data_IF_106473503530
#
_entry.id   IF_106473503530
#
_cell.length_a   1.000
_cell.length_b   1.000
_cell.length_c   1.000
_cell.angle_alpha   90.00
_cell.angle_beta   90.00
_cell.angle_gamma   90.00
#
_symmetry.space_group_name_H-M   'P 1'
#
loop_
_entity.id
_entity.type
_entity.pdbx_description
1 polymer ?
2 polymer ?
3 non-polymer ?
4 non-polymer ?
5 non-polymer ?
6 water ?
#
# COMPACT_ATOMS: atom_id res chain seq x y z
N UNK A 1 -1.71 -1.24 -28.73
CA UNK A 1 -2.63 -1.86 -27.76
C UNK A 1 -2.74 -1.14 -26.40
N UNK A 2 -1.71 -1.28 -25.51
CA UNK A 2 -1.65 -0.78 -24.14
C UNK A 2 -2.80 -1.35 -23.27
N UNK A 3 -3.62 -0.51 -22.60
CA UNK A 3 -4.74 -1.06 -21.79
C UNK A 3 -5.86 -1.60 -22.68
N UNK A 4 -6.22 -2.86 -22.45
CA UNK A 4 -7.26 -3.58 -23.18
C UNK A 4 -8.04 -4.37 -22.17
N UNK A 5 -9.29 -4.69 -22.51
CA UNK A 5 -10.13 -5.44 -21.62
C UNK A 5 -10.93 -6.50 -22.37
N UNK A 6 -11.20 -7.63 -21.71
CA UNK A 6 -12.00 -8.73 -22.25
C UNK A 6 -13.03 -9.09 -21.22
N UNK A 7 -14.30 -9.11 -21.64
CA UNK A 7 -15.41 -9.52 -20.78
C UNK A 7 -15.83 -10.95 -21.16
N UNK A 8 -15.81 -11.83 -20.17
CA UNK A 8 -16.21 -13.21 -20.35
C UNK A 8 -17.68 -13.36 -19.90
N UNK A 9 -18.59 -13.45 -20.88
CA UNK A 9 -20.03 -13.57 -20.66
C UNK A 9 -20.44 -14.79 -19.83
N UNK A 10 -19.76 -15.91 -20.08
CA UNK A 10 -20.03 -17.18 -19.42
C UNK A 10 -19.67 -17.20 -17.96
N UNK A 11 -18.69 -16.38 -17.53
CA UNK A 11 -18.28 -16.41 -16.13
C UNK A 11 -18.58 -15.15 -15.33
N UNK A 12 -19.07 -14.08 -16.01
CA UNK A 12 -19.39 -12.80 -15.38
C UNK A 12 -18.12 -12.22 -14.74
N UNK A 13 -17.09 -12.08 -15.57
CA UNK A 13 -15.80 -11.62 -15.16
C UNK A 13 -15.13 -10.93 -16.33
N UNK A 14 -14.24 -9.98 -16.03
CA UNK A 14 -13.53 -9.22 -17.03
C UNK A 14 -12.09 -9.07 -16.62
N UNK A 15 -11.18 -9.26 -17.59
CA UNK A 15 -9.76 -9.09 -17.31
C UNK A 15 -9.25 -7.83 -18.02
N UNK A 16 -8.61 -6.92 -17.24
CA UNK A 16 -7.98 -5.70 -17.74
C UNK A 16 -6.47 -6.03 -17.93
N UNK A 17 -5.99 -6.00 -19.17
CA UNK A 17 -4.64 -6.34 -19.59
C UNK A 17 -3.87 -5.08 -20.02
N UNK A 18 -2.54 -5.18 -20.08
CA UNK A 18 -1.68 -4.09 -20.54
C UNK A 18 -0.88 -3.37 -19.50
N UNK A 19 -0.87 -3.88 -18.27
CA UNK A 19 -0.15 -3.29 -17.15
C UNK A 19 1.26 -3.87 -16.96
N UNK A 20 2.12 -3.09 -16.31
CA UNK A 20 3.48 -3.49 -16.00
C UNK A 20 3.67 -3.40 -14.51
N UNK A 21 4.38 -4.40 -13.93
CA UNK A 21 4.67 -4.54 -12.52
C UNK A 21 5.79 -3.64 -11.97
N UNK A 22 5.73 -3.42 -10.65
CA UNK A 22 6.73 -2.78 -9.82
C UNK A 22 6.46 -3.36 -8.43
N UNK A 23 6.76 -4.66 -8.27
CA UNK A 23 6.52 -5.43 -7.06
C UNK A 23 7.66 -5.31 -6.08
N UNK A 24 7.31 -4.91 -4.84
CA UNK A 24 8.21 -4.78 -3.69
C UNK A 24 8.60 -6.19 -3.30
N UNK A 25 9.89 -6.43 -3.33
CA UNK A 25 10.55 -7.68 -3.08
C UNK A 25 11.45 -7.56 -1.83
N UNK A 26 12.39 -6.60 -1.86
CA UNK A 26 13.32 -6.33 -0.78
C UNK A 26 12.98 -5.08 0.01
N UNK A 27 13.99 -4.57 0.74
CA UNK A 27 13.97 -3.38 1.60
C UNK A 27 15.35 -2.71 1.66
N UNK A 28 15.38 -1.38 1.76
CA UNK A 28 16.61 -0.63 1.92
C UNK A 28 16.55 0.18 3.21
N UNK A 29 17.34 -0.25 4.20
CA UNK A 29 17.39 0.36 5.51
C UNK A 29 18.42 1.47 5.58
N UNK A 30 17.95 2.69 5.78
CA UNK A 30 18.79 3.88 5.87
C UNK A 30 18.68 4.43 7.27
N UNK A 31 19.80 4.94 7.82
CA UNK A 31 19.83 5.55 9.16
C UNK A 31 19.81 7.08 9.02
N UNK A 32 18.68 7.71 9.38
CA UNK A 32 18.53 9.17 9.36
C UNK A 32 18.82 9.70 10.74
N UNK A 33 19.75 10.65 10.82
CA UNK A 33 20.22 11.23 12.08
C UNK A 33 19.94 12.71 12.21
N UNK A 34 19.80 13.17 13.47
CA UNK A 34 19.65 14.57 13.84
C UNK A 34 20.66 14.79 14.94
N UNK A 35 21.66 15.67 14.70
CA UNK A 35 22.72 15.94 15.68
C UNK A 35 22.20 16.99 16.63
N UNK A 36 22.06 16.62 17.91
CA UNK A 36 21.55 17.55 18.90
C UNK A 36 22.56 17.95 19.97
N UNK A 37 22.13 18.76 20.93
CA UNK A 37 23.02 19.38 21.88
C UNK A 37 22.64 18.99 23.28
N UNK A 38 23.59 19.14 24.19
CA UNK A 38 23.36 18.75 25.55
C UNK A 38 23.69 19.91 26.46
N UNK A 39 22.86 20.94 26.36
CA UNK A 39 22.90 22.05 27.29
C UNK A 39 22.13 21.65 28.50
N UNK A 40 22.35 22.36 29.60
CA UNK A 40 21.67 22.06 30.84
C UNK A 40 20.88 23.28 31.26
N UNK A 41 19.76 23.07 31.95
CA UNK A 41 18.99 24.25 32.39
C UNK A 41 19.95 25.36 32.84
N UNK A 42 20.25 26.28 31.93
CA UNK A 42 20.97 27.49 32.29
C UNK A 42 20.05 28.41 33.08
N UNK A 43 20.58 29.10 34.09
CA UNK A 43 19.76 30.00 34.87
C UNK A 43 20.19 31.45 34.69
N UNK A 44 19.25 32.29 34.24
CA UNK A 44 19.50 33.71 34.10
C UNK A 44 18.25 34.52 34.44
N UNK A 45 18.46 35.71 34.99
CA UNK A 45 17.35 36.63 35.26
C UNK A 45 16.68 37.07 33.95
N UNK A 46 17.50 37.31 32.94
CA UNK A 46 17.04 37.82 31.65
C UNK A 46 15.54 37.89 31.45
N UNK A 47 14.93 39.02 31.85
CA UNK A 47 13.48 39.24 31.73
C UNK A 47 13.06 39.70 30.32
N UNK A 48 14.06 39.93 29.43
CA UNK A 48 13.89 40.37 28.04
C UNK A 48 12.99 39.44 27.22
N UNK A 49 12.00 40.04 26.51
CA UNK A 49 11.00 39.36 25.70
C UNK A 49 11.60 38.52 24.58
N UNK A 50 12.73 38.98 23.97
CA UNK A 50 13.45 38.27 22.90
C UNK A 50 14.07 36.99 23.48
N UNK A 51 14.57 37.09 24.73
CA UNK A 51 15.19 35.97 25.45
C UNK A 51 14.13 34.96 25.86
N UNK A 52 13.00 35.41 26.46
CA UNK A 52 11.93 34.51 26.89
C UNK A 52 11.31 33.68 25.74
N UNK A 53 11.35 34.19 24.50
CA UNK A 53 10.89 33.43 23.34
C UNK A 53 11.93 32.34 23.06
N UNK A 54 13.23 32.67 23.19
CA UNK A 54 14.34 31.73 23.04
C UNK A 54 14.30 30.71 24.17
N UNK A 55 13.87 31.13 25.37
CA UNK A 55 13.72 30.27 26.53
C UNK A 55 12.54 29.33 26.29
N UNK A 56 11.45 29.86 25.69
CA UNK A 56 10.23 29.11 25.36
C UNK A 56 10.48 28.02 24.32
N UNK A 57 11.24 28.33 23.25
CA UNK A 57 11.58 27.37 22.19
C UNK A 57 12.63 26.34 22.66
N UNK A 58 13.53 26.76 23.57
CA UNK A 58 14.56 25.88 24.12
C UNK A 58 13.95 24.81 25.02
N UNK A 59 12.86 25.17 25.72
CA UNK A 59 12.10 24.25 26.58
C UNK A 59 11.41 23.22 25.70
N UNK A 60 10.91 23.66 24.51
CA UNK A 60 10.22 22.84 23.52
C UNK A 60 11.15 21.77 22.96
N UNK A 61 12.40 22.16 22.69
CA UNK A 61 13.45 21.28 22.19
C UNK A 61 13.82 20.26 23.28
N UNK A 62 14.02 20.73 24.51
CA UNK A 62 14.40 19.91 25.66
C UNK A 62 13.35 18.84 25.96
N UNK A 63 12.07 19.23 25.98
CA UNK A 63 10.92 18.35 26.20
C UNK A 63 10.78 17.29 25.11
N UNK A 64 11.04 17.68 23.84
CA UNK A 64 10.99 16.81 22.66
C UNK A 64 11.97 15.66 22.80
N UNK A 65 13.19 15.99 23.26
CA UNK A 65 14.26 15.01 23.50
C UNK A 65 13.77 14.04 24.58
N UNK A 66 13.31 14.59 25.73
CA UNK A 66 12.79 13.79 26.85
C UNK A 66 11.64 12.87 26.43
N UNK A 67 10.77 13.38 25.53
CA UNK A 67 9.64 12.66 24.96
C UNK A 67 10.21 11.48 24.14
N UNK A 68 11.08 11.78 23.14
CA UNK A 68 11.70 10.78 22.28
C UNK A 68 12.48 9.76 23.09
N UNK A 69 13.16 10.18 24.17
CA UNK A 69 13.91 9.31 25.09
C UNK A 69 12.98 8.35 25.79
N UNK A 70 11.80 8.83 26.23
CA UNK A 70 10.77 8.03 26.89
C UNK A 70 10.08 7.13 25.85
N UNK A 71 10.04 7.57 24.58
CA UNK A 71 9.43 6.84 23.48
C UNK A 71 10.18 5.55 23.24
N UNK A 72 11.51 5.55 23.45
CA UNK A 72 12.32 4.34 23.38
C UNK A 72 12.06 3.56 24.64
N UNK A 73 12.28 2.25 24.59
CA UNK A 73 11.99 1.30 25.68
C UNK A 73 10.46 1.12 25.88
N UNK A 74 9.90 0.03 25.33
CA UNK A 74 10.66 -1.03 24.66
C UNK A 74 10.82 -0.81 23.13
N UNK A 75 11.15 -1.89 22.40
CA UNK A 75 11.35 -1.94 20.94
C UNK A 75 9.98 -1.89 20.20
N UNK A 76 9.95 -1.52 18.89
CA UNK A 76 8.67 -1.41 18.16
C UNK A 76 7.70 -2.61 18.15
N UNK A 77 6.51 -2.36 17.58
CA UNK A 77 5.28 -3.19 17.68
C UNK A 77 5.23 -4.55 16.95
N UNK A 78 4.56 -4.73 15.78
CA UNK A 78 3.91 -3.78 14.87
C UNK A 78 2.40 -4.10 14.58
N UNK A 79 1.68 -4.73 15.54
CA UNK A 79 0.25 -5.13 15.45
C UNK A 79 0.04 -6.18 14.34
N UNK A 80 0.76 -7.32 14.45
CA UNK A 80 0.71 -8.41 13.47
C UNK A 80 -0.45 -9.42 13.61
N UNK A 81 -0.50 -10.38 12.68
CA UNK A 81 -1.57 -11.39 12.60
C UNK A 81 -2.74 -11.17 11.61
N UNK A 82 -2.44 -11.12 10.30
CA UNK A 82 -3.49 -11.02 9.27
C UNK A 82 -3.10 -11.69 7.94
N UNK B 1 -11.44 -11.14 -2.36
CA UNK B 1 -12.16 -12.15 -1.61
C UNK B 1 -11.23 -13.07 -0.87
N UNK B 2 -10.43 -13.82 -1.58
CA UNK B 2 -9.45 -14.71 -0.94
C UNK B 2 -8.39 -14.15 0.02
N UNK B 3 -8.55 -12.92 0.50
CA UNK B 3 -7.60 -12.30 1.43
C UNK B 3 -7.20 -13.11 2.65
N UNK B 4 -8.16 -13.83 3.27
CA UNK B 4 -7.89 -14.66 4.46
C UNK B 4 -6.79 -15.73 4.21
N UNK B 5 -6.63 -16.16 2.94
CA UNK B 5 -5.64 -17.16 2.51
C UNK B 5 -4.18 -16.70 2.64
N UNK B 6 -3.95 -15.39 2.76
CA UNK B 6 -2.59 -14.85 2.87
C UNK B 6 -1.87 -15.29 4.16
N UNK B 7 -0.54 -15.37 4.06
CA UNK B 7 0.36 -15.66 5.16
C UNK B 7 0.52 -14.43 6.02
N UNK B 8 1.50 -14.48 6.93
CA UNK B 8 1.78 -13.36 7.82
C UNK B 8 3.27 -13.10 7.93
N UNK B 9 3.62 -11.83 8.12
CA UNK B 9 5.01 -11.43 8.34
C UNK B 9 5.11 -10.07 8.99
N UNK B 10 6.30 -9.70 9.52
CA UNK B 10 6.49 -8.37 10.13
C UNK B 10 7.21 -7.49 9.11
N UNK B 11 6.58 -6.39 8.69
CA UNK B 11 7.20 -5.52 7.69
C UNK B 11 8.46 -4.82 8.17
N UNK B 12 8.44 -4.34 9.43
CA UNK B 12 9.54 -3.58 10.02
C UNK B 12 10.66 -4.42 10.61
N UNK B 13 10.53 -5.77 10.58
CA UNK B 13 11.52 -6.75 11.09
C UNK B 13 12.98 -6.52 10.61
N UNK B 14 13.17 -6.05 9.37
CA UNK B 14 14.54 -5.75 8.89
C UNK B 14 15.07 -4.46 9.50
N UNK B 15 14.23 -3.42 9.51
CA UNK B 15 14.55 -2.11 10.07
C UNK B 15 14.71 -2.18 11.57
N UNK B 16 14.02 -3.13 12.22
CA UNK B 16 14.10 -3.35 13.67
C UNK B 16 15.47 -3.93 14.04
N UNK B 17 15.97 -4.84 13.19
CA UNK B 17 17.28 -5.46 13.36
C UNK B 17 18.41 -4.43 13.24
N UNK B 18 18.17 -3.33 12.49
CA UNK B 18 19.16 -2.25 12.34
C UNK B 18 19.19 -1.42 13.63
N UNK B 19 18.04 -1.30 14.32
CA UNK B 19 17.95 -0.63 15.62
C UNK B 19 18.72 -1.39 16.69
N UNK B 20 18.63 -2.74 16.68
CA UNK B 20 19.33 -3.61 17.63
C UNK B 20 20.83 -3.39 17.55
N UNK B 21 21.35 -3.24 16.33
CA UNK B 21 22.77 -3.04 16.01
C UNK B 21 23.18 -1.62 16.37
N UNK B 22 22.32 -0.63 16.05
CA UNK B 22 22.56 0.79 16.36
C UNK B 22 22.70 1.09 17.85
N UNK B 23 22.20 0.19 18.72
CA UNK B 23 22.27 0.31 20.16
C UNK B 23 23.66 -0.06 20.69
N UNK B 24 24.07 -1.32 20.45
CA UNK B 24 25.36 -1.87 20.86
C UNK B 24 26.51 -1.17 20.10
N UNK B 25 27.76 -1.04 20.61
CA UNK B 25 28.35 -1.35 21.93
C UNK B 25 29.45 -0.30 22.34
N UNK B 26 29.49 0.94 21.79
CA UNK B 26 28.53 1.56 20.87
C UNK B 26 28.93 1.71 19.42
N UNK B 27 27.89 1.80 18.55
CA UNK B 27 27.96 1.97 17.10
C UNK B 27 27.48 3.35 16.69
N UNK B 28 26.84 4.06 17.62
CA UNK B 28 26.36 5.42 17.41
C UNK B 28 27.55 6.36 17.12
N UNK B 29 28.67 6.20 17.87
CA UNK B 29 29.88 7.01 17.65
C UNK B 29 30.52 6.73 16.29
N UNK B 30 30.43 5.48 15.81
CA UNK B 30 30.97 5.05 14.52
C UNK B 30 30.35 5.89 13.39
N UNK B 31 29.03 6.15 13.49
CA UNK B 31 28.30 6.95 12.51
C UNK B 31 28.37 8.45 12.80
N UNK B 32 28.53 8.85 14.06
CA UNK B 32 28.69 10.28 14.37
C UNK B 32 29.97 10.85 13.75
N UNK B 33 31.03 10.05 13.84
CA UNK B 33 32.32 10.34 13.22
C UNK B 33 32.16 10.50 11.71
N UNK B 34 31.66 9.45 11.02
CA UNK B 34 31.43 9.42 9.57
C UNK B 34 30.58 10.59 9.04
N UNK B 35 29.72 11.18 9.88
CA UNK B 35 28.84 12.29 9.52
C UNK B 35 29.30 13.66 10.04
N UNK B 36 30.61 13.82 10.24
CA UNK B 36 31.20 15.08 10.70
C UNK B 36 31.69 15.90 9.50
N UNK B 37 32.30 15.23 8.52
CA UNK B 37 32.86 15.80 7.29
C UNK B 37 31.78 16.12 6.25
N UNK B 38 30.79 15.20 6.10
CA UNK B 38 29.68 15.31 5.15
C UNK B 38 28.32 15.18 5.82
N UNK B 39 27.28 15.64 5.13
CA UNK B 39 25.90 15.54 5.59
C UNK B 39 25.28 14.20 5.17
N UNK B 40 25.99 13.42 4.32
CA UNK B 40 25.56 12.11 3.83
C UNK B 40 26.75 11.17 3.62
N UNK B 41 26.67 9.93 4.16
CA UNK B 41 27.76 8.96 4.05
C UNK B 41 27.32 7.51 4.19
N UNK B 42 27.92 6.62 3.38
CA UNK B 42 27.69 5.17 3.41
C UNK B 42 28.51 4.59 4.57
N UNK B 43 27.91 3.70 5.38
CA UNK B 43 28.56 3.11 6.57
C UNK B 43 28.31 1.60 6.63
N UNK B 44 29.35 0.83 6.92
CA UNK B 44 29.19 -0.61 7.05
C UNK B 44 29.07 -0.97 8.53
N UNK B 45 27.94 -1.57 8.88
CA UNK B 45 27.66 -1.99 10.25
C UNK B 45 28.48 -3.21 10.66
N UNK B 46 28.72 -3.35 11.97
CA UNK B 46 29.49 -4.48 12.46
C UNK B 46 28.76 -5.71 11.96
N UNK B 47 27.43 -5.64 11.98
CA UNK B 47 26.61 -6.64 11.32
C UNK B 47 27.07 -6.83 9.89
N UNK B 48 27.59 -5.76 9.30
CA UNK B 48 28.06 -5.77 7.92
C UNK B 48 27.06 -5.28 6.90
N UNK B 49 25.89 -4.84 7.36
CA UNK B 49 24.97 -4.11 6.51
C UNK B 49 25.56 -2.73 6.11
N UNK B 50 25.73 -2.53 4.79
CA UNK B 50 26.21 -1.25 4.26
C UNK B 50 24.98 -0.37 4.20
N UNK B 51 24.91 0.61 5.12
CA UNK B 51 23.77 1.50 5.30
C UNK B 51 24.15 2.95 5.06
N UNK B 52 23.39 3.61 4.18
CA UNK B 52 23.53 5.02 3.84
C UNK B 52 23.02 5.81 5.06
N UNK B 53 23.87 6.70 5.60
CA UNK B 53 23.55 7.51 6.76
C UNK B 53 23.41 8.97 6.34
N UNK B 54 22.46 9.69 6.94
CA UNK B 54 22.19 11.08 6.61
C UNK B 54 22.10 11.98 7.81
N UNK B 55 22.84 13.10 7.78
CA UNK B 55 22.71 14.11 8.80
C UNK B 55 21.80 15.20 8.22
N UNK B 56 20.50 14.98 8.40
CA UNK B 56 19.46 15.95 8.06
C UNK B 56 19.42 16.79 9.36
N UNK B 57 19.28 18.12 9.31
CA UNK B 57 19.23 18.95 10.54
C UNK B 57 20.31 18.72 11.66
N UNK B 58 21.25 19.68 11.83
CA UNK B 58 22.28 19.65 12.88
C UNK B 58 21.98 20.74 13.92
N UNK B 59 21.16 20.39 14.94
CA UNK B 59 20.78 21.33 16.00
C UNK B 59 21.90 21.65 16.98
N UNK B 60 22.88 20.73 17.14
CA UNK B 60 24.05 20.91 18.00
C UNK B 60 24.82 22.17 17.61
N UNK B 61 25.36 22.20 16.38
CA UNK B 61 26.14 23.34 15.85
C UNK B 61 25.38 24.66 15.71
N UNK B 62 24.06 24.65 15.96
CA UNK B 62 23.24 25.86 15.94
C UNK B 62 23.01 26.37 17.36
N UNK B 63 22.68 25.47 18.29
CA UNK B 63 22.44 25.80 19.70
C UNK B 63 23.79 26.13 20.37
N UNK B 64 24.86 25.34 20.06
CA UNK B 64 26.21 25.51 20.62
C UNK B 64 26.96 26.72 20.04
N UNK B 65 26.75 27.01 18.74
CA UNK B 65 27.44 28.10 18.07
C UNK B 65 26.62 29.37 17.85
N UNK B 66 25.31 29.37 18.17
CA UNK B 66 24.51 30.58 17.99
C UNK B 66 23.62 30.95 19.19
N UNK B 67 23.31 29.98 20.08
CA UNK B 67 22.44 30.21 21.25
C UNK B 67 23.15 30.08 22.60
N UNK B 68 24.22 29.27 22.65
CA UNK B 68 25.02 29.01 23.85
C UNK B 68 25.71 30.24 24.44
N UNK B 69 26.31 31.21 23.65
CA UNK B 69 26.91 32.39 24.31
C UNK B 69 25.91 33.21 25.13
N UNK B 70 24.64 33.29 24.68
CA UNK B 70 23.54 34.02 25.31
C UNK B 70 23.14 33.45 26.69
N UNK B 71 23.07 32.11 26.83
CA UNK B 71 22.66 31.46 28.08
C UNK B 71 23.77 31.01 29.06
N UNK B 72 25.05 31.04 28.62
CA UNK B 72 26.18 30.70 29.51
C UNK B 72 26.70 31.98 30.19
N UNK B 73 25.82 32.55 31.03
CA UNK B 73 25.90 33.79 31.81
C UNK B 73 25.06 33.51 33.13
N UNK B 74 24.94 34.39 34.12
CA UNK B 74 25.25 35.81 34.09
C UNK B 74 23.98 36.63 33.92
N UNK B 75 23.92 37.21 32.74
CA UNK B 75 22.87 38.09 32.20
C UNK B 75 22.73 37.88 30.69
N UNK B 76 21.49 37.62 30.21
CA UNK B 76 21.20 37.39 28.79
C UNK B 76 21.03 38.73 28.02
N UNK B 77 21.93 39.71 28.30
CA UNK B 77 21.95 41.07 27.75
C UNK B 77 21.77 41.17 26.24
N UNK B 78 22.54 40.39 25.46
CA UNK B 78 22.43 40.38 24.01
C UNK B 78 21.46 39.32 23.50
N UNK B 79 20.58 39.73 22.56
CA UNK B 79 19.53 38.93 21.93
C UNK B 79 18.98 39.66 20.70
N UNK B 80 18.45 38.91 19.74
CA UNK B 80 17.87 39.44 18.50
C UNK B 80 16.78 38.48 17.98
N UNK B 81 15.66 39.01 17.46
CA UNK B 81 14.55 38.19 16.94
C UNK B 81 14.86 37.42 15.67
N UNK B 82 15.77 37.96 14.84
CA UNK B 82 16.19 37.31 13.60
C UNK B 82 16.80 35.92 13.93
N UNK B 83 17.13 35.70 15.22
CA UNK B 83 17.67 34.47 15.79
C UNK B 83 16.54 33.66 16.43
N UNK B 84 15.49 34.32 16.98
CA UNK B 84 14.36 33.61 17.59
C UNK B 84 13.55 32.90 16.50
N UNK B 85 13.39 33.58 15.34
CA UNK B 85 12.67 33.08 14.17
C UNK B 85 13.45 31.94 13.52
N UNK B 86 14.78 32.13 13.34
CA UNK B 86 15.69 31.14 12.76
C UNK B 86 15.68 29.86 13.60
N UNK B 87 15.64 30.00 14.96
CA UNK B 87 15.63 28.86 15.88
C UNK B 87 14.29 28.13 15.83
N UNK B 88 13.17 28.88 15.88
CA UNK B 88 11.79 28.35 15.81
C UNK B 88 11.62 27.52 14.54
N UNK B 89 12.21 28.01 13.44
CA UNK B 89 12.20 27.37 12.14
C UNK B 89 13.01 26.08 12.20
N UNK B 90 14.29 26.17 12.62
CA UNK B 90 15.18 25.01 12.74
C UNK B 90 14.62 23.91 13.65
N UNK B 91 14.16 24.28 14.85
CA UNK B 91 13.60 23.36 15.86
C UNK B 91 12.35 22.61 15.40
N UNK B 92 11.42 23.32 14.73
CA UNK B 92 10.14 22.78 14.23
C UNK B 92 10.17 21.34 13.71
N UNK B 93 11.16 21.00 12.85
CA UNK B 93 11.25 19.65 12.28
C UNK B 93 11.36 18.57 13.35
N UNK B 94 12.23 18.80 14.38
CA UNK B 94 12.41 17.89 15.52
C UNK B 94 11.08 17.76 16.25
N UNK B 95 10.40 18.92 16.43
CA UNK B 95 9.08 19.00 17.08
C UNK B 95 8.03 18.25 16.29
N UNK B 96 8.09 18.37 14.96
CA UNK B 96 7.12 17.70 14.12
C UNK B 96 7.37 16.18 13.96
N UNK B 97 8.65 15.76 13.98
CA UNK B 97 9.07 14.35 13.98
C UNK B 97 8.63 13.77 15.34
N UNK B 98 8.88 14.50 16.46
CA UNK B 98 8.47 14.05 17.80
C UNK B 98 6.95 13.87 17.90
N UNK B 99 6.17 14.75 17.24
CA UNK B 99 4.71 14.70 17.26
C UNK B 99 4.27 13.38 16.64
N UNK B 100 4.77 13.11 15.43
CA UNK B 100 4.51 11.93 14.63
C UNK B 100 4.83 10.65 15.35
N UNK B 101 5.99 10.57 16.01
CA UNK B 101 6.30 9.32 16.72
C UNK B 101 5.41 9.10 17.96
N UNK B 102 4.99 10.19 18.64
CA UNK B 102 4.14 10.13 19.84
C UNK B 102 2.75 9.52 19.62
N UNK B 103 2.22 9.57 18.40
CA UNK B 103 0.90 8.99 18.14
C UNK B 103 1.01 7.63 17.47
N UNK B 104 2.06 7.42 16.71
CA UNK B 104 2.30 6.20 15.96
C UNK B 104 3.28 5.28 16.69
N UNK B 105 3.30 5.36 18.03
CA UNK B 105 4.17 4.58 18.90
C UNK B 105 5.52 4.15 18.27
N UNK B 106 6.23 5.15 17.71
CA UNK B 106 7.55 5.04 17.11
C UNK B 106 7.72 4.38 15.75
N UNK B 107 6.62 4.16 14.99
CA UNK B 107 6.64 3.53 13.66
C UNK B 107 5.61 4.19 12.73
N UNK B 108 6.08 5.05 11.81
CA UNK B 108 5.19 5.76 10.88
C UNK B 108 5.24 5.19 9.47
N UNK B 109 4.10 5.30 8.79
CA UNK B 109 3.84 4.94 7.40
C UNK B 109 2.55 5.65 6.92
N UNK B 110 2.59 6.44 5.82
CA UNK B 110 3.73 6.68 4.94
C UNK B 110 4.80 7.52 5.62
N UNK B 111 6.04 7.44 5.11
CA UNK B 111 7.14 8.25 5.59
C UNK B 111 6.83 9.70 5.16
N UNK B 112 6.61 10.57 6.17
CA UNK B 112 6.29 11.97 6.01
C UNK B 112 7.44 12.81 5.46
N UNK B 113 7.11 14.03 5.03
CA UNK B 113 8.07 15.02 4.55
C UNK B 113 9.04 15.41 5.68
N UNK B 114 8.55 15.59 6.95
CA UNK B 114 9.37 15.94 8.12
C UNK B 114 10.38 14.84 8.45
N UNK B 115 9.97 13.59 8.21
CA UNK B 115 10.80 12.41 8.42
C UNK B 115 11.93 12.36 7.38
N UNK B 116 11.58 12.68 6.12
CA UNK B 116 12.50 12.67 4.99
C UNK B 116 11.87 13.53 3.90
N UNK B 117 12.53 14.63 3.54
CA UNK B 117 12.01 15.57 2.55
C UNK B 117 12.18 15.02 1.14
N UNK B 118 11.57 15.67 0.13
CA UNK B 118 11.70 15.22 -1.25
C UNK B 118 13.13 15.26 -1.73
N UNK B 119 13.84 16.36 -1.46
CA UNK B 119 15.23 16.50 -1.87
C UNK B 119 16.09 15.45 -1.15
N UNK B 120 15.80 15.16 0.13
CA UNK B 120 16.53 14.15 0.90
C UNK B 120 16.25 12.76 0.36
N UNK B 121 14.96 12.46 0.13
CA UNK B 121 14.49 11.20 -0.41
C UNK B 121 15.04 10.95 -1.82
N UNK B 122 14.95 11.95 -2.72
CA UNK B 122 15.45 11.78 -4.09
C UNK B 122 16.94 11.54 -4.14
N UNK B 123 17.69 12.09 -3.14
CA UNK B 123 19.13 11.94 -2.96
C UNK B 123 19.43 10.56 -2.41
N UNK B 124 18.60 10.08 -1.46
CA UNK B 124 18.72 8.77 -0.86
C UNK B 124 18.59 7.70 -1.95
N UNK B 125 17.57 7.86 -2.85
CA UNK B 125 17.30 6.98 -4.00
C UNK B 125 18.53 6.96 -4.91
N UNK B 126 19.02 8.15 -5.28
CA UNK B 126 20.17 8.31 -6.16
C UNK B 126 21.51 7.83 -5.59
N UNK B 127 21.54 7.52 -4.28
CA UNK B 127 22.75 7.01 -3.63
C UNK B 127 22.60 5.55 -3.15
N UNK B 128 21.50 4.90 -3.58
CA UNK B 128 21.22 3.50 -3.27
C UNK B 128 21.94 2.55 -4.23
N UNK B 129 22.29 1.30 -3.79
CA UNK B 129 22.91 0.35 -4.72
C UNK B 129 21.83 -0.36 -5.52
N UNK B 130 21.24 0.37 -6.48
CA UNK B 130 20.17 -0.10 -7.36
C UNK B 130 20.44 0.29 -8.83
N UNK B 131 19.75 -0.39 -9.78
CA UNK B 131 19.87 -0.18 -11.23
C UNK B 131 19.57 1.26 -11.62
N UNK B 132 20.23 1.74 -12.70
CA UNK B 132 20.04 3.08 -13.28
C UNK B 132 18.54 3.35 -13.55
N UNK B 133 17.85 2.34 -14.14
CA UNK B 133 16.42 2.32 -14.45
C UNK B 133 15.59 2.31 -13.18
N UNK B 134 16.01 1.50 -12.17
CA UNK B 134 15.31 1.39 -10.88
C UNK B 134 15.32 2.71 -10.11
N UNK B 135 16.40 3.51 -10.26
CA UNK B 135 16.53 4.85 -9.66
C UNK B 135 15.48 5.77 -10.27
N UNK B 136 15.32 5.74 -11.61
CA UNK B 136 14.35 6.54 -12.37
C UNK B 136 12.94 6.23 -11.92
N UNK B 137 12.60 4.94 -11.81
CA UNK B 137 11.28 4.48 -11.40
C UNK B 137 10.84 5.06 -10.04
N UNK B 138 11.73 4.94 -9.05
CA UNK B 138 11.49 5.37 -7.68
C UNK B 138 11.38 6.90 -7.58
N UNK B 139 12.24 7.61 -8.31
CA UNK B 139 12.26 9.07 -8.38
C UNK B 139 11.00 9.60 -9.04
N UNK B 140 10.49 8.88 -10.05
CA UNK B 140 9.28 9.29 -10.73
C UNK B 140 8.01 8.89 -9.98
N UNK B 141 8.14 8.05 -8.94
CA UNK B 141 6.99 7.63 -8.13
C UNK B 141 7.28 7.76 -6.61
N UNK B 142 7.83 8.92 -6.18
CA UNK B 142 8.16 9.23 -4.78
C UNK B 142 6.94 9.13 -3.86
N UNK B 143 5.81 9.63 -4.35
CA UNK B 143 4.54 9.57 -3.66
C UNK B 143 4.24 8.11 -3.26
N UNK B 144 4.53 7.13 -4.14
CA UNK B 144 4.34 5.72 -3.86
C UNK B 144 5.42 5.21 -2.92
N UNK B 145 6.72 5.51 -3.23
CA UNK B 145 7.86 5.11 -2.40
C UNK B 145 7.57 5.48 -0.92
N UNK B 146 6.99 6.68 -0.66
CA UNK B 146 6.61 7.16 0.67
C UNK B 146 5.55 6.29 1.28
N UNK B 147 4.49 5.96 0.53
CA UNK B 147 3.41 5.09 1.01
C UNK B 147 3.85 3.65 1.30
N UNK B 148 4.87 3.16 0.57
CA UNK B 148 5.40 1.82 0.75
C UNK B 148 6.57 1.77 1.75
N UNK B 149 7.00 2.94 2.29
CA UNK B 149 8.11 3.05 3.25
C UNK B 149 7.65 3.10 4.69
N UNK B 150 8.57 2.82 5.63
CA UNK B 150 8.35 2.86 7.08
C UNK B 150 9.45 3.70 7.75
N UNK B 151 9.08 4.40 8.83
CA UNK B 151 10.02 5.17 9.61
C UNK B 151 9.96 4.68 11.03
N UNK B 152 11.04 4.03 11.46
CA UNK B 152 11.18 3.42 12.78
C UNK B 152 12.05 4.26 13.69
N UNK B 153 11.50 4.70 14.85
CA UNK B 153 12.28 5.42 15.84
C UNK B 153 13.28 4.43 16.48
N UNK B 154 14.56 4.84 16.57
CA UNK B 154 15.61 3.98 17.10
C UNK B 154 16.19 4.41 18.45
N UNK B 155 17.05 5.42 18.45
CA UNK B 155 17.59 5.85 19.71
C UNK B 155 18.17 7.23 19.68
N UNK B 156 18.34 7.76 20.89
CA UNK B 156 18.91 9.07 21.15
C UNK B 156 20.23 9.03 21.90
N UNK B 157 20.93 7.91 21.84
CA UNK B 157 22.17 7.72 22.58
C UNK B 157 22.95 8.97 22.98
N UNK B 158 24.16 9.09 22.46
CA UNK B 158 25.00 10.19 22.90
C UNK B 158 24.92 11.31 21.89
N UNK B 159 24.17 12.33 22.25
CA UNK B 159 24.08 13.53 21.46
C UNK B 159 23.54 13.22 20.08
N UNK B 160 22.75 12.19 19.93
CA UNK B 160 22.29 11.96 18.56
C UNK B 160 20.89 11.41 18.43
N UNK B 161 20.15 11.83 17.42
CA UNK B 161 18.85 11.20 17.25
C UNK B 161 18.87 10.33 16.00
N UNK B 162 18.53 9.05 16.14
CA UNK B 162 18.51 8.14 14.99
C UNK B 162 17.16 7.43 14.85
N UNK B 163 16.62 7.48 13.63
CA UNK B 163 15.41 6.79 13.20
C UNK B 163 15.71 6.18 11.85
N UNK B 164 15.26 4.96 11.66
CA UNK B 164 15.51 4.20 10.45
C UNK B 164 14.39 4.41 9.44
N UNK B 165 14.74 4.84 8.22
CA UNK B 165 13.77 4.95 7.14
C UNK B 165 14.01 3.69 6.26
N UNK B 166 13.01 2.82 6.18
CA UNK B 166 13.02 1.54 5.45
C UNK B 166 12.26 1.71 4.11
N UNK B 167 13.03 1.74 3.00
CA UNK B 167 12.49 2.00 1.67
C UNK B 167 12.34 0.79 0.79
N UNK B 168 11.29 0.74 -0.07
CA UNK B 168 11.07 -0.45 -0.90
C UNK B 168 12.16 -0.73 -1.92
N UNK B 169 12.29 -2.01 -2.27
CA UNK B 169 13.14 -2.47 -3.37
C UNK B 169 12.19 -3.21 -4.28
N UNK B 170 12.24 -2.89 -5.57
CA UNK B 170 11.38 -3.51 -6.56
C UNK B 170 12.11 -4.56 -7.38
N UNK B 171 12.15 -5.76 -6.82
CA UNK B 171 12.84 -6.88 -7.43
C UNK B 171 12.20 -7.40 -8.71
N UNK B 172 10.93 -7.04 -8.95
CA UNK B 172 10.15 -7.42 -10.14
C UNK B 172 9.65 -6.15 -10.80
N UNK B 173 10.15 -5.87 -12.01
CA UNK B 173 9.79 -4.65 -12.75
C UNK B 173 9.45 -5.00 -14.19
N UNK B 174 8.51 -4.24 -14.78
CA UNK B 174 8.11 -4.38 -16.16
C UNK B 174 7.63 -5.77 -16.58
N UNK B 175 7.09 -6.58 -15.62
CA UNK B 175 6.49 -7.88 -15.98
C UNK B 175 5.00 -7.65 -16.15
N UNK B 176 4.35 -8.38 -17.09
CA UNK B 176 2.92 -8.16 -17.33
C UNK B 176 1.98 -8.45 -16.17
N UNK B 177 1.10 -7.47 -15.88
CA UNK B 177 0.05 -7.52 -14.87
C UNK B 177 -1.28 -7.44 -15.55
N UNK B 178 -2.30 -7.97 -14.86
CA UNK B 178 -3.69 -7.93 -15.27
C UNK B 178 -4.59 -7.95 -14.06
N UNK B 179 -5.77 -7.32 -14.18
CA UNK B 179 -6.74 -7.24 -13.10
C UNK B 179 -7.97 -8.01 -13.44
N UNK B 180 -8.33 -8.95 -12.58
CA UNK B 180 -9.52 -9.74 -12.79
C UNK B 180 -10.64 -9.19 -11.91
N UNK B 181 -11.73 -8.77 -12.55
CA UNK B 181 -12.94 -8.27 -11.91
C UNK B 181 -13.96 -9.38 -12.07
N UNK B 182 -14.63 -9.78 -10.98
CA UNK B 182 -15.68 -10.80 -11.00
C UNK B 182 -16.98 -10.23 -10.38
N UNK B 183 -18.12 -10.74 -10.82
CA UNK B 183 -19.41 -10.33 -10.27
C UNK B 183 -20.29 -11.60 -10.21
N UNK B 184 -21.40 -11.63 -9.43
CA UNK B 184 -22.21 -12.85 -9.34
C UNK B 184 -22.97 -13.23 -10.61
N UNK B 185 -22.94 -14.53 -10.95
CA UNK B 185 -23.66 -15.10 -12.07
C UNK B 185 -24.84 -15.92 -11.55
N UNK B 186 -26.08 -15.51 -11.89
CA UNK B 186 -27.34 -16.11 -11.41
C UNK B 186 -28.31 -16.43 -12.48
N UNK B 187 -29.14 -17.42 -12.19
CA UNK B 187 -30.24 -17.80 -13.06
C UNK B 187 -31.27 -16.67 -13.00
N UNK B 188 -32.01 -16.48 -14.08
CA UNK B 188 -32.93 -15.35 -14.17
C UNK B 188 -34.41 -15.73 -14.23
N UNK B 189 -34.79 -16.74 -13.42
CA UNK B 189 -36.15 -17.22 -13.40
C UNK B 189 -37.09 -16.20 -12.77
N UNK B 190 -38.35 -16.17 -13.30
CA UNK B 190 -39.44 -15.25 -12.97
C UNK B 190 -40.07 -15.41 -11.56
N UNK B 191 -39.54 -16.38 -10.77
CA UNK B 191 -39.98 -16.72 -9.40
C UNK B 191 -39.41 -15.74 -8.33
N UNK B 192 -40.05 -15.72 -7.13
CA UNK B 192 -39.74 -14.88 -5.96
C UNK B 192 -38.23 -14.89 -5.64
N UNK B 193 -37.70 -16.10 -5.42
CA UNK B 193 -36.30 -16.42 -5.20
C UNK B 193 -35.99 -17.62 -6.08
N UNK B 194 -35.76 -18.81 -5.47
CA UNK B 194 -35.51 -20.11 -6.14
C UNK B 194 -34.50 -20.05 -7.32
N UNK B 195 -33.55 -19.10 -7.24
CA UNK B 195 -32.50 -18.90 -8.22
C UNK B 195 -31.22 -19.32 -7.63
N UNK B 196 -30.33 -19.84 -8.48
CA UNK B 196 -29.01 -20.27 -8.04
C UNK B 196 -27.94 -19.36 -8.60
N UNK B 197 -26.96 -18.98 -7.77
CA UNK B 197 -25.82 -18.13 -8.10
C UNK B 197 -24.48 -18.84 -7.96
N UNK B 198 -23.47 -18.22 -8.57
CA UNK B 198 -22.09 -18.61 -8.70
C UNK B 198 -21.29 -17.31 -8.86
N UNK B 199 -20.12 -17.19 -8.22
CA UNK B 199 -19.22 -16.03 -8.36
C UNK B 199 -17.80 -16.48 -8.34
N UNK B 200 -17.00 -15.99 -9.31
CA UNK B 200 -15.59 -16.29 -9.35
C UNK B 200 -14.94 -15.57 -8.14
N UNK B 201 -14.24 -16.33 -7.28
CA UNK B 201 -13.65 -15.71 -6.09
C UNK B 201 -12.23 -15.16 -6.29
N UNK B 202 -11.60 -15.57 -7.40
CA UNK B 202 -10.24 -15.20 -7.76
C UNK B 202 -9.99 -13.71 -8.15
N UNK B 203 -10.98 -12.81 -7.94
CA UNK B 203 -10.83 -11.37 -8.25
C UNK B 203 -9.60 -10.78 -7.56
N UNK B 204 -8.88 -9.91 -8.27
CA UNK B 204 -7.66 -9.28 -7.77
C UNK B 204 -6.66 -8.99 -8.87
N UNK B 205 -5.47 -8.52 -8.47
CA UNK B 205 -4.37 -8.24 -9.38
C UNK B 205 -3.56 -9.52 -9.59
N UNK B 206 -3.01 -9.68 -10.80
CA UNK B 206 -2.19 -10.82 -11.16
C UNK B 206 -0.97 -10.33 -11.90
N UNK B 207 0.22 -10.81 -11.56
CA UNK B 207 1.47 -10.41 -12.23
C UNK B 207 2.30 -11.59 -12.48
N UNK B 208 2.84 -11.73 -13.69
CA UNK B 208 3.79 -12.79 -13.94
C UNK B 208 5.07 -12.46 -13.12
N UNK B 209 5.55 -13.41 -12.29
CA UNK B 209 6.71 -13.18 -11.45
C UNK B 209 7.44 -14.50 -11.18
N UNK B 210 8.66 -14.65 -11.73
CA UNK B 210 9.50 -15.83 -11.59
C UNK B 210 8.91 -17.20 -12.01
N UNK B 211 8.13 -17.21 -13.09
CA UNK B 211 7.60 -18.47 -13.61
C UNK B 211 6.23 -18.86 -13.09
N UNK B 212 5.83 -18.20 -12.01
CA UNK B 212 4.56 -18.38 -11.39
C UNK B 212 3.83 -17.06 -11.62
N UNK B 213 2.68 -16.88 -10.98
CA UNK B 213 1.90 -15.67 -11.09
C UNK B 213 1.70 -15.23 -9.62
N UNK B 214 1.99 -13.95 -9.31
CA UNK B 214 1.78 -13.37 -7.98
C UNK B 214 0.34 -12.83 -7.95
N UNK B 215 -0.49 -13.39 -7.03
CA UNK B 215 -1.89 -13.00 -6.93
C UNK B 215 -2.20 -12.12 -5.72
N UNK B 216 -2.74 -10.93 -5.99
CA UNK B 216 -3.04 -9.94 -4.96
C UNK B 216 -4.56 -9.98 -4.69
N UNK B 217 -5.05 -10.77 -3.67
CA UNK B 217 -6.49 -11.01 -3.54
C UNK B 217 -7.31 -9.80 -3.17
N UNK B 218 -6.65 -8.86 -2.55
CA UNK B 218 -7.31 -7.63 -2.19
C UNK B 218 -6.72 -6.49 -3.08
N UNK B 219 -7.14 -6.42 -4.38
CA UNK B 219 -6.73 -5.44 -5.41
C UNK B 219 -6.67 -3.95 -4.89
N UNK B 220 -7.33 -3.74 -3.74
CA UNK B 220 -7.44 -2.54 -2.93
C UNK B 220 -6.08 -2.18 -2.29
N UNK B 221 -5.18 -3.17 -2.15
CA UNK B 221 -3.85 -2.99 -1.55
C UNK B 221 -2.81 -2.42 -2.51
N UNK B 222 -2.98 -2.64 -3.84
CA UNK B 222 -2.04 -2.16 -4.87
C UNK B 222 -2.22 -0.69 -5.24
N UNK B 223 -1.13 0.00 -5.54
CA UNK B 223 -1.14 1.38 -6.00
C UNK B 223 -0.86 1.36 -7.50
N UNK B 224 -1.67 2.03 -8.29
CA UNK B 224 -1.52 2.04 -9.74
C UNK B 224 -1.31 3.41 -10.36
N UNK B 225 -0.28 3.56 -11.18
CA UNK B 225 -0.11 4.74 -12.00
C UNK B 225 -0.14 4.33 -13.46
N UNK B 226 -1.08 4.85 -14.24
CA UNK B 226 -1.01 4.58 -15.65
C UNK B 226 -0.96 3.09 -15.86
N UNK B 227 0.02 2.65 -16.65
CA UNK B 227 0.33 1.25 -16.81
C UNK B 227 0.80 0.62 -15.53
N UNK B 228 1.56 1.38 -14.74
CA UNK B 228 2.31 0.85 -13.61
C UNK B 228 1.52 0.41 -12.37
N UNK B 229 1.75 -0.85 -11.94
CA UNK B 229 1.14 -1.45 -10.78
C UNK B 229 2.23 -1.66 -9.73
N UNK B 230 2.04 -1.06 -8.55
CA UNK B 230 2.99 -1.18 -7.44
C UNK B 230 2.37 -2.06 -6.40
N UNK B 231 3.04 -3.17 -6.11
CA UNK B 231 2.54 -4.11 -5.12
C UNK B 231 3.61 -4.50 -4.16
N UNK B 232 3.16 -5.12 -3.07
CA UNK B 232 3.97 -5.68 -2.01
C UNK B 232 3.70 -7.17 -2.10
N UNK B 233 4.76 -7.98 -2.32
CA UNK B 233 4.65 -9.43 -2.43
C UNK B 233 4.13 -10.11 -1.17
N UNK B 234 4.13 -9.40 -0.03
CA UNK B 234 3.56 -9.93 1.20
C UNK B 234 2.05 -10.08 1.14
N UNK B 235 1.40 -9.32 0.26
CA UNK B 235 -0.04 -9.32 0.08
C UNK B 235 -0.44 -10.20 -1.09
N UNK B 236 0.48 -11.11 -1.47
CA UNK B 236 0.25 -12.02 -2.58
C UNK B 236 0.27 -13.44 -2.13
N UNK B 237 -0.15 -14.30 -3.05
CA UNK B 237 -0.12 -15.75 -3.06
C UNK B 237 0.60 -16.02 -4.36
N UNK B 238 1.39 -17.06 -4.39
CA UNK B 238 2.16 -17.36 -5.59
C UNK B 238 1.54 -18.62 -6.20
N UNK B 239 0.84 -18.44 -7.31
CA UNK B 239 0.09 -19.50 -7.98
C UNK B 239 0.73 -19.97 -9.26
N UNK B 240 0.39 -21.21 -9.71
CA UNK B 240 0.90 -21.68 -11.00
C UNK B 240 0.32 -20.81 -12.10
N UNK B 241 1.08 -20.62 -13.18
CA UNK B 241 0.65 -19.82 -14.33
C UNK B 241 -0.68 -20.26 -14.96
N UNK B 242 -1.11 -21.52 -14.68
CA UNK B 242 -2.35 -22.15 -15.14
C UNK B 242 -3.60 -21.53 -14.51
N UNK B 243 -3.42 -20.61 -13.55
CA UNK B 243 -4.53 -19.90 -12.93
C UNK B 243 -5.26 -19.06 -14.03
N UNK B 244 -4.50 -18.60 -15.04
CA UNK B 244 -5.04 -17.82 -16.14
C UNK B 244 -5.99 -18.65 -17.05
N UNK B 245 -6.04 -19.98 -16.84
CA UNK B 245 -6.93 -20.85 -17.63
C UNK B 245 -8.38 -20.60 -17.31
N UNK B 246 -8.68 -20.25 -16.05
CA UNK B 246 -10.03 -19.96 -15.52
C UNK B 246 -10.76 -18.87 -16.28
N UNK B 247 -9.99 -18.03 -16.98
CA UNK B 247 -10.56 -16.94 -17.75
C UNK B 247 -11.19 -17.42 -19.03
N UNK B 248 -10.37 -18.07 -19.85
CA UNK B 248 -10.78 -18.63 -21.13
C UNK B 248 -11.62 -19.91 -20.93
N UNK B 249 -11.20 -20.83 -20.01
CA UNK B 249 -11.94 -22.05 -19.71
C UNK B 249 -11.96 -22.40 -18.21
N UNK B 250 -13.07 -22.11 -17.55
CA UNK B 250 -13.26 -22.36 -16.12
C UNK B 250 -13.44 -23.86 -15.82
N UNK B 251 -13.70 -24.64 -16.87
CA UNK B 251 -13.88 -26.09 -16.72
C UNK B 251 -12.63 -26.93 -17.00
N UNK B 252 -11.51 -26.26 -17.36
CA UNK B 252 -10.22 -26.89 -17.65
C UNK B 252 -9.73 -27.85 -16.53
N UNK B 253 -9.07 -28.96 -16.90
CA UNK B 253 -8.59 -29.90 -15.86
C UNK B 253 -7.34 -29.42 -15.15
N UNK B 254 -6.44 -28.73 -15.88
CA UNK B 254 -5.17 -28.15 -15.43
C UNK B 254 -5.24 -27.31 -14.13
N UNK B 255 -6.34 -26.58 -13.88
CA UNK B 255 -6.48 -25.75 -12.67
C UNK B 255 -7.89 -25.75 -12.11
N UNK B 256 -8.05 -25.98 -10.78
CA UNK B 256 -9.39 -25.99 -10.17
C UNK B 256 -9.73 -24.58 -9.75
N UNK B 257 -10.60 -23.98 -10.56
CA UNK B 257 -11.04 -22.60 -10.47
C UNK B 257 -11.90 -22.36 -9.28
N UNK B 258 -11.46 -21.41 -8.48
CA UNK B 258 -12.06 -20.92 -7.26
C UNK B 258 -13.40 -20.14 -7.54
N UNK B 259 -14.54 -20.73 -7.12
CA UNK B 259 -15.88 -20.13 -7.21
C UNK B 259 -16.63 -20.22 -5.88
N UNK B 260 -17.69 -19.42 -5.69
CA UNK B 260 -18.55 -19.48 -4.52
C UNK B 260 -20.01 -19.54 -4.94
N UNK B 261 -20.82 -20.32 -4.22
CA UNK B 261 -22.21 -20.48 -4.58
C UNK B 261 -23.19 -19.81 -3.62
N UNK B 262 -24.29 -19.30 -4.12
CA UNK B 262 -25.32 -18.68 -3.29
C UNK B 262 -26.69 -18.77 -3.96
N UNK B 263 -27.72 -18.24 -3.30
CA UNK B 263 -29.06 -18.09 -3.85
C UNK B 263 -29.36 -16.60 -3.71
N UNK B 264 -28.26 -15.79 -3.61
CA UNK B 264 -28.28 -14.33 -3.40
C UNK B 264 -28.31 -13.53 -4.70
N UNK B 265 -29.52 -13.48 -5.23
CA UNK B 265 -30.07 -12.85 -6.41
C UNK B 265 -29.97 -11.29 -6.37
N UNK B 266 -28.88 -10.75 -5.77
CA UNK B 266 -28.68 -9.31 -5.57
C UNK B 266 -28.03 -8.53 -6.73
N UNK B 267 -28.63 -7.36 -7.07
CA UNK B 267 -28.14 -6.52 -8.17
C UNK B 267 -26.94 -5.70 -7.75
N UNK B 268 -26.00 -5.49 -8.68
CA UNK B 268 -24.78 -4.70 -8.48
C UNK B 268 -24.01 -4.46 -9.80
N UNK B 269 -23.03 -3.56 -9.73
CA UNK B 269 -22.13 -3.25 -10.84
C UNK B 269 -20.71 -3.20 -10.32
N UNK B 270 -19.75 -3.59 -11.16
CA UNK B 270 -18.33 -3.51 -10.87
C UNK B 270 -17.71 -2.62 -11.97
N UNK B 271 -17.04 -1.54 -11.55
CA UNK B 271 -16.43 -0.65 -12.53
C UNK B 271 -15.04 -1.18 -12.82
N UNK B 272 -14.81 -1.54 -14.09
CA UNK B 272 -13.53 -2.10 -14.53
C UNK B 272 -12.64 -0.95 -15.06
N UNK B 273 -11.48 -1.31 -15.61
CA UNK B 273 -10.53 -0.35 -16.17
C UNK B 273 -11.08 0.33 -17.38
N UNK B 274 -11.84 -0.41 -18.21
CA UNK B 274 -12.35 0.09 -19.48
C UNK B 274 -13.87 -0.04 -19.71
N UNK B 275 -14.61 -0.47 -18.70
CA UNK B 275 -16.04 -0.59 -18.82
C UNK B 275 -16.72 -0.76 -17.48
N UNK B 276 -17.77 -1.61 -17.48
CA UNK B 276 -18.59 -1.93 -16.32
C UNK B 276 -19.28 -3.30 -16.46
N UNK B 277 -19.19 -4.12 -15.42
CA UNK B 277 -19.87 -5.40 -15.36
C UNK B 277 -21.19 -5.10 -14.63
N UNK B 278 -22.34 -5.54 -15.19
CA UNK B 278 -23.60 -5.35 -14.50
C UNK B 278 -24.22 -6.70 -14.19
N UNK B 279 -24.47 -6.98 -12.89
CA UNK B 279 -25.15 -8.18 -12.42
C UNK B 279 -26.58 -7.71 -12.10
N UNK B 280 -27.47 -7.86 -13.05
CA UNK B 280 -28.84 -7.40 -12.88
C UNK B 280 -29.82 -8.50 -12.64
N UNK B 281 -30.50 -8.48 -11.48
CA UNK B 281 -31.45 -9.50 -11.07
C UNK B 281 -32.69 -8.92 -10.38
N UNK B 282 -33.81 -9.64 -10.43
CA UNK B 282 -35.07 -9.25 -9.80
C UNK B 282 -35.78 -8.16 -10.56
N UNK B 283 -36.42 -7.20 -9.84
CA UNK B 283 -37.13 -6.06 -10.42
C UNK B 283 -36.20 -4.81 -10.43
N UNK B 284 -34.86 -4.98 -10.62
CA UNK B 284 -33.95 -3.82 -10.53
C UNK B 284 -33.79 -2.99 -11.82
N UNK B 285 -33.66 -1.66 -11.68
CA UNK B 285 -33.42 -0.80 -12.84
C UNK B 285 -31.88 -0.75 -13.08
N UNK B 286 -31.42 -1.33 -14.22
CA UNK B 286 -30.00 -1.37 -14.56
C UNK B 286 -29.78 -0.75 -15.89
N UNK B 287 -29.02 0.31 -15.84
CA UNK B 287 -28.87 1.20 -16.95
C UNK B 287 -27.46 1.71 -17.14
N UNK B 288 -27.16 2.19 -18.37
CA UNK B 288 -25.88 2.82 -18.72
C UNK B 288 -26.24 4.06 -19.46
N UNK B 289 -25.79 5.21 -18.97
CA UNK B 289 -26.13 6.48 -19.63
C UNK B 289 -24.97 7.34 -20.03
N UNK B 290 -25.22 8.22 -20.98
CA UNK B 290 -24.31 9.27 -21.43
C UNK B 290 -24.87 10.60 -20.87
N UNK B 291 -23.99 11.48 -20.32
CA UNK B 291 -24.35 12.78 -19.72
C UNK B 291 -25.41 13.59 -20.52
N UNK B 292 -25.10 13.90 -21.78
CA UNK B 292 -25.92 14.71 -22.68
C UNK B 292 -27.15 13.96 -23.21
N UNK B 293 -26.96 12.69 -23.58
CA UNK B 293 -28.00 11.89 -24.26
C UNK B 293 -28.96 11.08 -23.37
N UNK B 294 -28.56 10.84 -22.11
CA UNK B 294 -29.34 10.06 -21.17
C UNK B 294 -29.07 8.58 -21.34
N UNK B 295 -30.06 7.70 -20.99
CA UNK B 295 -30.00 6.23 -21.08
C UNK B 295 -29.64 5.74 -22.45
N UNK B 296 -28.51 5.03 -22.56
CA UNK B 296 -28.09 4.52 -23.85
C UNK B 296 -28.22 2.97 -23.96
N UNK B 297 -28.32 2.28 -22.80
CA UNK B 297 -28.49 0.83 -22.69
C UNK B 297 -29.28 0.47 -21.43
N UNK B 298 -30.26 -0.45 -21.57
CA UNK B 298 -31.01 -0.97 -20.45
C UNK B 298 -30.62 -2.42 -20.33
N UNK B 299 -30.02 -2.80 -19.19
CA UNK B 299 -29.59 -4.16 -18.96
C UNK B 299 -30.76 -5.06 -18.63
N UNK B 300 -30.78 -6.26 -19.24
CA UNK B 300 -31.78 -7.31 -18.96
C UNK B 300 -31.30 -8.08 -17.72
N UNK B 301 -32.16 -8.96 -17.15
CA UNK B 301 -31.71 -9.78 -16.01
C UNK B 301 -30.62 -10.71 -16.49
N UNK B 302 -29.59 -10.81 -15.68
CA UNK B 302 -28.40 -11.60 -15.95
C UNK B 302 -27.15 -10.75 -15.84
N UNK B 303 -26.00 -11.37 -16.08
CA UNK B 303 -24.76 -10.62 -16.04
C UNK B 303 -24.28 -10.15 -17.41
N UNK B 304 -24.10 -8.83 -17.55
CA UNK B 304 -23.68 -8.16 -18.78
C UNK B 304 -22.55 -7.16 -18.56
N UNK B 305 -22.12 -6.55 -19.67
CA UNK B 305 -21.03 -5.61 -19.71
C UNK B 305 -21.32 -4.50 -20.67
N UNK B 306 -20.77 -3.34 -20.40
CA UNK B 306 -20.83 -2.17 -21.26
C UNK B 306 -19.44 -1.55 -21.22
N UNK B 307 -18.95 -1.17 -22.39
CA UNK B 307 -17.67 -0.50 -22.56
C UNK B 307 -17.82 1.03 -22.25
N UNK B 308 -16.75 1.65 -21.70
CA UNK B 308 -16.70 3.06 -21.37
C UNK B 308 -16.92 4.00 -22.54
N UNK B 309 -16.66 3.54 -23.79
CA UNK B 309 -16.84 4.35 -25.01
C UNK B 309 -18.28 4.90 -25.10
N UNK B 310 -18.39 6.21 -24.94
CA UNK B 310 -19.67 6.90 -24.99
C UNK B 310 -20.60 6.70 -23.80
N UNK B 311 -20.10 6.09 -22.71
CA UNK B 311 -20.83 5.82 -21.47
C UNK B 311 -20.10 6.56 -20.37
N UNK B 312 -20.80 7.38 -19.59
CA UNK B 312 -20.16 8.10 -18.50
C UNK B 312 -20.56 7.48 -17.16
N UNK B 313 -21.81 7.02 -17.14
CA UNK B 313 -22.48 6.51 -15.97
C UNK B 313 -23.18 5.18 -16.15
N UNK B 314 -23.26 4.40 -15.07
CA UNK B 314 -24.00 3.14 -14.97
C UNK B 314 -24.83 3.23 -13.69
N UNK B 315 -26.14 2.95 -13.75
CA UNK B 315 -27.03 2.99 -12.58
C UNK B 315 -27.64 1.62 -12.32
N UNK B 316 -27.41 1.11 -11.13
CA UNK B 316 -27.99 -0.16 -10.70
C UNK B 316 -28.84 0.19 -9.48
N UNK B 317 -30.16 0.14 -9.65
CA UNK B 317 -31.11 0.53 -8.63
C UNK B 317 -30.92 1.99 -8.26
N UNK B 318 -30.78 2.26 -6.96
CA UNK B 318 -30.59 3.59 -6.44
C UNK B 318 -29.11 4.01 -6.40
N UNK B 319 -28.24 3.22 -7.02
CA UNK B 319 -26.81 3.51 -7.02
C UNK B 319 -26.26 3.93 -8.40
N UNK B 320 -25.55 5.06 -8.41
CA UNK B 320 -24.88 5.60 -9.60
C UNK B 320 -23.39 5.38 -9.56
N UNK B 321 -22.84 4.91 -10.66
CA UNK B 321 -21.42 4.62 -10.81
C UNK B 321 -20.89 5.45 -11.94
N UNK B 322 -19.69 5.99 -11.75
CA UNK B 322 -19.02 6.71 -12.80
C UNK B 322 -18.05 5.70 -13.38
N UNK B 323 -18.11 5.53 -14.68
CA UNK B 323 -17.26 4.62 -15.41
C UNK B 323 -15.87 5.34 -15.62
N UNK B 324 -14.73 4.56 -15.69
CA UNK B 324 -13.39 5.19 -15.93
C UNK B 324 -13.29 5.62 -17.39
N UNK B 325 -12.80 6.82 -17.62
CA UNK B 325 -12.75 7.35 -18.98
C UNK B 325 -11.46 7.13 -19.80
N UNK B 326 -10.63 6.15 -19.35
CA UNK B 326 -9.37 5.72 -19.95
C UNK B 326 -9.57 5.24 -21.39
N UNK B 327 -8.65 5.62 -22.27
CA UNK B 327 -8.64 5.16 -23.65
C UNK B 327 -8.06 3.72 -23.66
N UNK B 328 -8.78 2.82 -24.31
CA UNK B 328 -8.42 1.42 -24.48
C UNK B 328 -9.55 0.63 -25.10
N UNK B 329 -9.24 -0.44 -25.86
CA UNK B 329 -10.28 -1.26 -26.47
C UNK B 329 -10.74 -2.40 -25.54
N UNK B 330 -12.04 -2.72 -25.56
CA UNK B 330 -12.53 -3.84 -24.78
C UNK B 330 -13.18 -4.89 -25.68
N UNK B 331 -13.19 -6.16 -25.24
CA UNK B 331 -13.73 -7.25 -26.04
C UNK B 331 -14.80 -8.03 -25.31
N UNK B 332 -15.97 -8.12 -25.92
CA UNK B 332 -17.05 -8.90 -25.38
C UNK B 332 -16.88 -10.33 -25.90
N UNK B 333 -16.71 -11.27 -24.98
CA UNK B 333 -16.53 -12.65 -25.37
C UNK B 333 -17.80 -13.38 -25.01
N UNK B 334 -18.73 -13.48 -25.99
CA UNK B 334 -20.02 -14.16 -25.90
C UNK B 334 -19.82 -15.62 -25.47
N UNK B 335 -20.70 -16.10 -24.60
CA UNK B 335 -20.66 -17.45 -24.05
C UNK B 335 -21.87 -17.78 -23.22
N UNK B 336 -22.25 -19.06 -23.19
CA UNK B 336 -23.41 -19.48 -22.41
C UNK B 336 -23.08 -19.40 -20.95
N UNK B 337 -23.86 -18.64 -20.14
CA UNK B 337 -23.59 -18.56 -18.70
C UNK B 337 -23.45 -19.94 -18.06
N UNK B 338 -22.31 -20.13 -17.39
CA UNK B 338 -21.87 -21.33 -16.68
C UNK B 338 -22.97 -21.88 -15.72
N UNK B 339 -23.77 -20.98 -15.10
CA UNK B 339 -24.85 -21.36 -14.18
C UNK B 339 -25.98 -22.16 -14.87
N UNK B 340 -26.16 -22.02 -16.20
CA UNK B 340 -27.20 -22.77 -16.91
C UNK B 340 -26.90 -24.27 -17.01
N UNK B 341 -25.65 -24.64 -16.73
CA UNK B 341 -25.19 -26.02 -16.80
C UNK B 341 -25.53 -26.81 -15.53
N UNK B 342 -26.19 -26.17 -14.57
CA UNK B 342 -26.51 -26.75 -13.28
C UNK B 342 -27.98 -26.97 -13.04
N UNK B 343 -28.35 -28.20 -12.62
CA UNK B 343 -29.70 -28.59 -12.21
C UNK B 343 -29.95 -27.89 -10.87
N UNK B 344 -30.95 -26.99 -10.72
CA UNK B 344 -31.11 -26.25 -9.45
C UNK B 344 -31.21 -27.12 -8.21
N UNK B 345 -32.10 -28.10 -8.20
CA UNK B 345 -32.08 -29.13 -7.18
C UNK B 345 -30.81 -29.96 -7.41
N UNK B 346 -30.14 -30.34 -6.33
CA UNK B 346 -28.92 -31.14 -6.42
C UNK B 346 -27.69 -30.26 -6.68
N UNK B 347 -27.89 -28.95 -6.66
CA UNK B 347 -26.80 -28.00 -6.85
C UNK B 347 -26.51 -27.36 -5.49
N UNK B 348 -25.24 -27.36 -5.08
CA UNK B 348 -24.92 -26.99 -3.69
C UNK B 348 -24.86 -25.46 -3.53
N UNK B 349 -25.95 -24.88 -3.03
CA UNK B 349 -26.21 -23.46 -2.88
C UNK B 349 -25.42 -22.67 -1.84
N UNK B 350 -24.60 -23.30 -1.00
CA UNK B 350 -23.93 -22.45 0.00
C UNK B 350 -22.46 -22.73 0.15
N UNK B 351 -21.74 -22.80 -0.96
CA UNK B 351 -20.32 -23.01 -0.91
C UNK B 351 -19.67 -21.64 -0.83
N UNK B 352 -19.08 -21.32 0.33
CA UNK B 352 -18.50 -20.01 0.57
C UNK B 352 -17.18 -19.78 -0.12
N UNK B 353 -16.28 -20.76 -0.07
CA UNK B 353 -14.94 -20.72 -0.64
C UNK B 353 -14.72 -22.07 -1.31
N UNK B 354 -15.32 -22.24 -2.49
CA UNK B 354 -15.16 -23.51 -3.18
C UNK B 354 -14.37 -23.38 -4.48
N UNK B 355 -14.59 -24.35 -5.36
CA UNK B 355 -13.97 -24.47 -6.67
C UNK B 355 -14.88 -25.34 -7.53
N UNK B 356 -14.63 -25.36 -8.84
CA UNK B 356 -15.43 -26.13 -9.80
C UNK B 356 -15.58 -27.64 -9.43
N UNK B 357 -14.48 -28.37 -9.23
CA UNK B 357 -14.54 -29.80 -8.90
C UNK B 357 -15.22 -30.09 -7.55
N UNK B 358 -14.94 -29.26 -6.51
CA UNK B 358 -15.59 -29.40 -5.20
C UNK B 358 -17.11 -29.44 -5.46
N UNK B 359 -17.65 -28.39 -6.18
CA UNK B 359 -19.06 -28.28 -6.57
C UNK B 359 -19.52 -29.54 -7.32
N UNK B 360 -18.74 -29.98 -8.33
CA UNK B 360 -19.02 -31.18 -9.13
C UNK B 360 -19.07 -32.53 -8.34
N UNK B 361 -18.22 -32.67 -7.28
CA UNK B 361 -18.20 -33.83 -6.37
C UNK B 361 -19.50 -33.85 -5.59
N UNK B 362 -19.88 -32.69 -5.02
CA UNK B 362 -21.08 -32.49 -4.24
C UNK B 362 -22.32 -32.80 -5.07
N UNK B 363 -22.33 -32.38 -6.35
CA UNK B 363 -23.41 -32.65 -7.29
C UNK B 363 -23.58 -34.16 -7.51
N UNK B 364 -22.48 -34.87 -7.78
CA UNK B 364 -22.53 -36.33 -7.93
C UNK B 364 -23.00 -37.02 -6.65
N UNK B 365 -22.36 -36.68 -5.54
CA UNK B 365 -22.71 -37.25 -4.23
C UNK B 365 -24.22 -37.18 -4.01
N UNK B 366 -24.79 -35.99 -4.10
CA UNK B 366 -26.23 -35.80 -3.91
C UNK B 366 -27.04 -36.55 -4.95
N UNK B 367 -26.57 -36.52 -6.19
CA UNK B 367 -27.24 -37.18 -7.31
C UNK B 367 -27.30 -38.69 -7.12
N UNK B 368 -26.21 -39.27 -6.61
CA UNK B 368 -26.10 -40.71 -6.45
C UNK B 368 -27.14 -41.26 -5.47
N UNK B 369 -27.38 -40.54 -4.38
CA UNK B 369 -28.32 -41.00 -3.36
C UNK B 369 -29.73 -41.13 -3.91
N UNK B 370 -30.13 -40.15 -4.72
CA UNK B 370 -31.46 -40.17 -5.34
C UNK B 370 -31.61 -41.36 -6.28
N UNK B 371 -30.55 -41.65 -7.03
CA UNK B 371 -30.55 -42.75 -8.00
C UNK B 371 -30.39 -44.14 -7.36
N UNK B 372 -29.46 -44.28 -6.39
CA UNK B 372 -29.18 -45.55 -5.71
C UNK B 372 -30.27 -46.00 -4.72
N UNK B 373 -30.91 -45.05 -3.99
CA UNK B 373 -31.97 -45.32 -3.01
C UNK B 373 -33.22 -45.98 -3.62
X LIG C 1 -13.50 -8.51 -1.74
X LIG C 1 -12.25 -9.26 -1.44
X LIG C 1 -14.28 -7.92 -0.63
X LIG C 1 -13.79 -8.10 -3.14
X LIG C 1 -12.66 -7.29 -1.66
X LIG D 1 -18.95 -37.94 -11.31
X LIG D 1 -19.42 -39.13 -12.15
X LIG D 1 -18.22 -39.91 -12.68
X LIG D 1 -17.21 -38.99 -13.35
X LIG D 1 -16.88 -37.80 -12.44
X LIG D 1 -15.93 -36.84 -13.13
X LIG D 1 -20.50 -41.26 -11.71
X LIG D 1 -19.29 -42.14 -11.83
X LIG D 1 -20.26 -40.00 -11.36
X LIG D 1 -18.69 -40.88 -13.65
X LIG D 1 -16.02 -39.71 -13.63
X LIG D 1 -18.09 -37.12 -12.10
X LIG D 1 -15.12 -36.18 -12.15
X LIG D 1 -21.63 -41.67 -11.93
X LIG E 1 -14.43 -0.01 -27.38
X LIG E 1 -14.19 0.24 -25.95
X LIG E 1 -13.78 1.07 -28.13
X LIG E 1 -13.80 -1.28 -27.75
X LIG E 1 -15.89 -0.06 -27.65
X LIG F 1 21.50 21.69 8.68
X LIG F 1 21.79 20.27 8.40
X LIG F 1 21.49 21.91 10.12
X LIG F 1 22.55 22.52 8.07
X LIG F 1 20.20 22.06 8.13
X LIG G 1 23.76 10.09 26.34
X LIG G 1 23.91 10.18 27.79
X LIG G 1 24.46 11.22 25.70
X LIG G 1 24.34 8.81 25.89
X LIG G 1 22.34 10.16 26.00
X LIG H 1 -0.99 -8.59 -20.28
X LIG H 1 -0.13 -9.88 -20.42
X LIG H 1 -2.12 -8.83 -19.24
X LIG H 1 -0.10 -7.40 -19.81
X LIG H 1 -1.61 -8.25 -21.67
#
# INVERSE_FOLDING_TARGET
QNITEEFYQSTCSAVSKGYLSALRTGWYTSVITIELSNIKENKCNGTDAKVKLIKQELDKYKNAVTELQLLMQSTPATNNRA
FLGFLLGVGSAIASGVAVCKVLHLEGEVNKIKSALLSTNKAVVSLSNGVSVLTFKVLDLKNYIDKQLLPILNKQSCSISNIETVIEFQQKNNRLLEITREFSVNAGVTTPVSTYMLTNSELLSLINDMPITNDQKKLMSNNVQIVRQQSYSIMCIIKEEVLAYVVQLPLYGVIDTPCWKLHTSPLCTTNTKEGSNICLTRTDRGWYCDNAGSVSFFPQAETCKVQSNRVFCDTMNSLTLPSEVNLCNVDIFNPKYDCKIMTSKTDVSSSVITSLGAIVSCYGKTKCTASNKNRGIIKTFSNGCDYVSNKGVDTVSVGNTLYYVNKQEGKSLYVKGEPIINFYDPLVFPSDEFDASISQVNEKINQSLAFIRKSDELLSAIGGYIPEAPRDGQAYVRKDGEWVLLSTFLGGLVPR
SO4 S O1 O2 O3 O4
NAG C1 C2 C3 C4 C5 C6 C7 C8 N2 O3 O4 O5 O6 O7
SO4 S O1 O2 O3 O4
SO4 S O1 O2 O3 O4
SO4 S O1 O2 O3 O4
PO4 P O1 O2 O3 O4
#
